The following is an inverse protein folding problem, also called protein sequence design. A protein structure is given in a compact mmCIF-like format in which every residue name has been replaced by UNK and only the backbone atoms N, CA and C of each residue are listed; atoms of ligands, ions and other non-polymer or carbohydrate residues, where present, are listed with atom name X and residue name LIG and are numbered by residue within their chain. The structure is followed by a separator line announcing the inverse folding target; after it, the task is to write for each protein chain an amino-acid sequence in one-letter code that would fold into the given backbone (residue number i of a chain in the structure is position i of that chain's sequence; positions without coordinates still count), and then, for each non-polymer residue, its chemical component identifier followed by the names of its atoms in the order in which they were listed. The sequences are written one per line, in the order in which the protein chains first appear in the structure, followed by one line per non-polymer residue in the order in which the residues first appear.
data_IF_293646515628
#
_entry.id   IF_293646515628
#
_cell.length_a   1.000
_cell.length_b   1.000
_cell.length_c   1.000
_cell.angle_alpha   90.00
_cell.angle_beta   90.00
_cell.angle_gamma   90.00
#
_symmetry.space_group_name_H-M   'P 1'
#
loop_
_entity.id
_entity.type
_entity.pdbx_description
1 polymer ?
#
# COMPACT_ATOMS: atom_id res chain seq x y z
N UNK A 1 -7.55 -28.67 13.57
CA UNK A 1 -7.64 -28.54 12.19
C UNK A 1 -6.05 -28.12 11.97
N UNK A 2 -4.85 -29.06 11.81
CA UNK A 2 -3.84 -28.39 11.33
C UNK A 2 -3.63 -27.58 10.28
N UNK A 3 -3.13 -26.62 10.37
CA UNK A 3 -2.80 -25.57 9.21
C UNK A 3 -1.35 -25.65 8.59
N UNK A 4 -1.50 -26.73 7.19
CA UNK A 4 -0.35 -26.53 6.54
C UNK A 4 -0.81 -25.39 5.27
N UNK A 5 -0.65 -24.32 5.97
CA UNK A 5 -1.14 -22.94 4.75
C UNK A 5 0.30 -22.02 4.73
N UNK A 6 1.49 -22.73 4.93
CA UNK A 6 2.09 -21.61 4.10
C UNK A 6 3.28 -23.41 3.83
N UNK A 7 3.59 -22.96 2.66
CA UNK A 7 4.75 -23.83 1.98
C UNK A 7 5.85 -23.31 2.58
N UNK A 8 6.37 -24.13 3.41
CA UNK A 8 7.95 -23.62 4.47
C UNK A 8 8.35 -24.74 4.21
N UNK A 9 9.00 -24.72 2.71
CA UNK A 9 9.90 -25.63 2.40
C UNK A 9 11.19 -26.29 3.73
N UNK A 10 10.83 -27.32 3.54
CA UNK A 10 12.21 -28.38 4.33
C UNK A 10 13.14 -27.84 3.83
N UNK A 11 14.32 -27.05 4.50
CA UNK A 11 15.77 -26.62 4.38
C UNK A 11 16.06 -27.64 5.36
N UNK A 12 16.64 -28.38 4.71
CA UNK A 12 17.52 -29.42 5.41
C UNK A 12 19.15 -28.88 5.78
N UNK A 13 19.82 -28.67 6.83
CA UNK A 13 21.48 -28.88 6.69
C UNK A 13 22.12 -27.08 6.77
N UNK A 14 22.12 -26.52 7.94
CA UNK A 14 23.67 -26.37 8.25
C UNK A 14 24.41 -25.65 7.89
N UNK A 15 23.90 -24.46 7.53
CA UNK A 15 25.64 -23.33 7.37
C UNK A 15 24.66 -22.28 8.14
N UNK A 16 25.16 -21.63 8.67
CA UNK A 16 25.14 -20.29 9.53
C UNK A 16 24.26 -19.20 8.91
N UNK A 17 22.97 -19.10 8.92
CA UNK A 17 22.64 -17.98 8.94
C UNK A 17 23.24 -16.44 9.19
N UNK A 18 23.66 -15.83 7.91
CA UNK A 18 24.20 -14.80 8.49
C UNK A 18 23.62 -14.23 9.16
N UNK A 19 23.58 -13.99 10.65
CA UNK A 19 22.74 -13.38 11.83
C UNK A 19 22.79 -11.62 10.96
N UNK A 20 21.37 -10.73 11.34
CA UNK A 20 21.46 -9.63 11.19
C UNK A 20 22.30 -8.91 12.41
N UNK A 21 23.39 -8.17 11.75
CA UNK A 21 24.25 -7.84 13.02
C UNK A 21 23.12 -6.46 13.81
N UNK A 22 23.28 -7.02 15.11
CA UNK A 22 22.64 -6.46 16.24
C UNK A 22 22.81 -4.83 15.77
N UNK A 23 23.61 -4.32 14.91
CA UNK A 23 23.35 -2.96 14.26
C UNK A 23 22.60 -2.70 13.14
N UNK A 24 22.14 -3.80 11.98
CA UNK A 24 20.69 -3.72 10.83
C UNK A 24 19.34 -3.47 11.99
N UNK A 25 19.53 -4.82 12.87
CA UNK A 25 17.99 -4.49 14.03
C UNK A 25 17.93 -3.06 14.33
N UNK A 26 19.08 -2.47 15.60
CA UNK A 26 18.76 -1.41 15.78
C UNK A 26 18.71 -0.50 14.59
N UNK A 27 19.21 -0.12 14.05
CA UNK A 27 19.14 1.27 12.94
C UNK A 27 17.94 0.69 11.97
N UNK A 28 16.67 -0.91 12.00
CA UNK A 28 15.89 -1.02 11.21
C UNK A 28 14.56 -0.65 12.20
N UNK A 29 14.78 -0.48 13.74
CA UNK A 29 13.90 -0.27 14.44
C UNK A 29 13.85 1.43 15.58
N UNK A 30 14.96 1.89 14.80
CA UNK A 30 14.90 3.65 14.95
C UNK A 30 14.23 3.97 13.33
N UNK A 31 14.43 3.27 12.15
CA UNK A 31 13.45 3.87 10.91
C UNK A 31 12.11 3.25 11.16
N UNK A 32 11.65 2.43 12.21
CA UNK A 32 10.30 2.22 12.11
C UNK A 32 9.72 2.86 12.80
N UNK A 33 10.39 3.56 13.96
CA UNK A 33 10.16 4.77 15.13
C UNK A 33 9.32 5.96 13.90
N UNK A 34 10.38 6.28 13.16
CA UNK A 34 10.46 7.49 12.25
C UNK A 34 8.96 7.29 11.37
N UNK A 35 9.33 5.96 10.72
CA UNK A 35 7.58 5.52 9.79
C UNK A 35 6.35 5.70 10.20
N UNK A 36 6.40 5.32 12.35
CA UNK A 36 4.94 5.62 12.32
C UNK A 36 5.13 6.66 13.09
N UNK A 37 5.79 7.15 13.13
CA UNK A 37 5.65 9.07 13.55
C UNK A 37 5.02 9.92 12.21
N UNK A 38 5.87 9.12 11.23
CA UNK A 38 4.95 10.03 10.21
C UNK A 38 3.85 9.50 9.58
N UNK A 39 3.75 8.31 9.92
CA UNK A 39 2.04 8.24 9.27
C UNK A 39 1.11 8.65 10.49
N UNK A 40 1.17 8.80 12.23
CA UNK A 40 0.68 9.56 12.63
C UNK A 40 0.24 10.86 12.60
N UNK A 41 1.55 11.27 11.75
CA UNK A 41 1.48 12.72 10.99
C UNK A 41 0.63 12.99 10.15
N UNK A 42 0.75 12.34 9.48
CA UNK A 42 -0.36 12.52 8.41
C UNK A 42 -1.92 12.01 8.86
N UNK A 43 -1.69 11.25 9.59
CA UNK A 43 -3.33 10.92 9.99
C UNK A 43 -3.64 11.68 10.86
N UNK A 44 -3.21 12.35 11.53
CA UNK A 44 -3.70 14.01 12.29
C UNK A 44 -3.67 15.26 11.47
N UNK A 45 -3.63 15.30 10.11
CA UNK A 45 -3.26 16.25 9.02
C UNK A 45 -2.44 17.08 8.36
N UNK A 46 -1.47 16.46 8.84
CA UNK A 46 0.21 17.07 8.52
C UNK A 46 0.32 16.39 7.65
N UNK A 47 -0.22 17.37 6.06
CA UNK A 47 -0.03 16.88 5.00
C UNK A 47 1.53 17.10 4.61
N UNK A 48 1.99 17.66 4.94
CA UNK A 48 3.90 17.44 4.69
C UNK A 48 4.73 16.60 5.18
N UNK A 49 4.17 15.57 6.35
CA UNK A 49 5.00 14.78 6.88
C UNK A 49 4.76 13.29 5.48
N UNK A 50 4.38 13.42 4.74
CA UNK A 50 4.58 12.51 3.71
C UNK A 50 5.99 12.86 2.83
N UNK A 51 6.81 14.13 2.68
CA UNK A 51 7.92 14.22 2.35
C UNK A 51 9.24 13.48 3.03
N UNK A 52 9.16 13.27 4.32
CA UNK A 52 9.97 12.98 5.37
C UNK A 52 9.38 11.24 5.27
N UNK A 53 8.16 10.90 5.38
CA UNK A 53 7.83 9.54 5.21
C UNK A 53 8.51 8.95 3.97
N UNK A 54 8.77 9.09 2.54
CA UNK A 54 8.96 9.24 1.40
C UNK A 54 10.21 9.16 1.28
N UNK A 55 11.56 9.50 2.10
CA UNK A 55 12.78 9.41 2.64
C UNK A 55 13.16 8.31 3.69
N UNK A 56 12.24 8.11 4.37
CA UNK A 56 11.96 6.96 5.14
C UNK A 56 11.19 5.26 4.60
N UNK A 57 10.90 5.51 3.65
CA UNK A 57 9.63 4.27 2.66
C UNK A 57 11.62 4.20 1.86
N UNK A 58 12.40 5.34 1.17
CA UNK A 58 13.05 4.86 0.88
C UNK A 58 14.24 4.45 1.43
N UNK A 59 14.84 4.47 1.90
CA UNK A 59 15.63 3.34 2.91
C UNK A 59 15.19 1.51 2.99
N UNK A 60 13.66 1.75 3.10
CA UNK A 60 13.32 0.30 2.90
C UNK A 60 12.84 0.22 2.29
N UNK A 61 12.88 0.56 0.91
CA UNK A 61 12.21 -0.09 -0.55
C UNK A 61 13.42 -0.03 -1.93
N UNK A 62 13.53 1.00 -1.77
CA UNK A 62 14.86 1.22 -2.94
C UNK A 62 16.12 0.78 -2.40
N UNK A 63 16.22 -0.04 -3.98
CA UNK A 63 17.44 -0.91 -3.56
C UNK A 63 18.93 0.23 -3.79
N UNK A 64 19.96 -0.91 -2.93
CA UNK A 64 20.94 -0.05 -2.84
C UNK A 64 21.90 -0.67 -1.36
N UNK A 65 23.02 -0.14 -1.39
CA UNK A 65 24.02 -0.44 0.04
C UNK A 65 23.67 0.16 1.34
N UNK A 66 22.68 1.32 0.84
CA UNK A 66 22.56 1.93 2.16
C UNK A 66 21.01 1.90 2.18
N UNK A 67 19.88 1.33 1.13
CA UNK A 67 18.67 0.87 1.71
C UNK A 67 18.19 -0.78 1.71
N UNK A 68 17.38 -0.41 0.92
CA UNK A 68 16.83 -1.91 1.26
C UNK A 68 17.06 -2.94 2.36
N UNK A 69 16.34 -2.16 3.34
CA UNK A 69 16.90 -2.22 4.70
C UNK A 69 15.12 -3.55 5.16
N UNK A 70 14.20 -3.48 4.20
CA UNK A 70 13.14 -4.40 4.68
C UNK A 70 14.10 -5.72 4.16
N UNK A 71 14.17 -6.05 3.06
CA UNK A 71 14.95 -7.53 1.99
C UNK A 71 16.27 -7.92 3.11
N UNK A 72 17.12 -6.86 3.47
CA UNK A 72 18.67 -7.36 3.88
C UNK A 72 17.83 -7.82 5.60
N UNK A 73 16.71 -7.22 6.05
CA UNK A 73 16.17 -7.36 6.81
C UNK A 73 15.91 -9.25 6.96
N UNK A 74 14.57 -9.17 5.93
CA UNK A 74 13.91 -10.44 5.80
C UNK A 74 15.52 -11.78 5.16
N UNK A 75 16.28 -11.12 4.45
CA UNK A 75 17.59 -12.06 3.72
C UNK A 75 18.45 -12.76 5.32
N UNK A 76 18.64 -11.73 6.58
CA UNK A 76 19.18 -11.85 7.61
C UNK A 76 18.58 -12.70 8.52
N UNK A 77 16.86 -12.77 8.48
CA UNK A 77 16.02 -13.63 8.98
C UNK A 77 15.95 -14.84 8.20
N UNK A 78 16.11 -15.42 6.96
CA UNK A 78 16.10 -16.73 6.36
C UNK A 78 14.60 -16.40 5.93
N UNK A 79 14.06 -15.24 5.82
CA UNK A 79 12.94 -15.24 5.41
C UNK A 79 12.74 -14.62 3.87
N UNK A 80 13.23 -14.26 3.12
CA UNK A 80 13.88 -13.99 1.52
C UNK A 80 11.94 -14.56 0.84
N UNK A 81 11.22 -15.41 1.39
CA UNK A 81 10.32 -15.95 0.62
C UNK A 81 8.74 -14.83 1.41
N UNK A 82 9.10 -14.06 2.20
CA UNK A 82 8.25 -13.63 2.94
C UNK A 82 7.37 -13.12 2.03
N UNK A 83 6.16 -13.28 1.97
CA UNK A 83 5.23 -12.55 0.59
C UNK A 83 4.16 -11.38 1.24
N UNK A 84 3.91 -10.27 0.36
CA UNK A 84 3.48 -9.43 -0.04
C UNK A 84 2.04 -9.15 -0.37
N UNK A 85 0.56 -9.07 -0.11
CA UNK A 85 -0.56 -9.50 -1.03
C UNK A 85 -0.61 -8.17 -1.80
N UNK A 86 -0.76 -8.01 -2.83
CA UNK A 86 -0.94 -6.85 -3.85
C UNK A 86 -2.15 -6.47 -4.48
N UNK A 87 -3.04 -5.69 -4.80
CA UNK A 87 -4.08 -5.62 -5.08
C UNK A 87 -3.23 -5.61 -7.07
N UNK A 88 -4.31 -5.44 -8.02
CA UNK A 88 -4.08 -5.96 -8.93
C UNK A 88 -3.09 -5.11 -9.56
N UNK A 89 -2.23 -5.12 -10.28
CA UNK A 89 -1.00 -3.64 -10.87
C UNK A 89 -2.10 -2.79 -11.91
N UNK A 90 -1.29 -1.65 -11.73
CA UNK A 90 -1.80 -1.15 -12.54
C UNK A 90 -1.46 -1.24 -14.31
N UNK A 91 -2.81 -0.81 -14.78
CA UNK A 91 -2.83 -1.21 -16.72
C UNK A 91 -1.91 0.28 -17.19
N UNK A 92 -1.45 0.02 -18.01
CA UNK A 92 -0.80 0.38 -18.92
C UNK A 92 -1.19 0.20 -20.10
N UNK A 93 -0.76 1.33 -20.76
CA UNK A 93 -1.48 1.24 -22.80
C UNK A 93 -1.46 2.82 -23.10
N UNK A 94 -1.72 3.01 -24.57
CA UNK A 94 -1.49 4.25 -24.83
C UNK A 94 -2.80 5.14 -24.43
N UNK A 95 -3.61 4.36 -24.44
CA UNK A 95 -4.87 4.95 -24.16
C UNK A 95 -5.21 4.55 -22.30
N UNK A 96 -4.69 5.04 -21.84
CA UNK A 96 -4.71 4.62 -20.16
C UNK A 96 -4.20 6.32 -19.99
N UNK A 97 -5.09 6.90 -19.27
CA UNK A 97 -3.98 8.66 -18.96
C UNK A 97 -4.14 8.28 -17.35
N UNK A 98 -4.48 7.30 -16.72
CA UNK A 98 -4.35 7.26 -15.11
C UNK A 98 -4.75 5.99 -14.50
N UNK A 99 -3.89 5.54 -13.89
CA UNK A 99 -3.67 4.21 -13.31
C UNK A 99 -2.65 3.96 -12.33
N UNK A 100 -3.63 3.28 -11.13
CA UNK A 100 -2.98 3.07 -9.94
C UNK A 100 -3.32 1.64 -9.79
N UNK A 101 -2.47 0.91 -8.65
CA UNK A 101 -2.55 -0.63 -8.35
C UNK A 101 -1.63 -1.09 -7.42
N UNK A 102 -1.47 -2.63 -7.40
CA UNK A 102 -0.25 -3.39 -6.59
C UNK A 102 -0.42 -1.88 -5.35
N UNK A 103 -1.36 -1.80 -4.27
CA UNK A 103 -1.84 -1.16 -3.29
C UNK A 103 -1.38 -2.53 -2.46
N UNK A 104 -0.25 -2.49 -1.20
CA UNK A 104 -0.64 -3.28 -0.32
C UNK A 104 -1.82 -3.78 0.45
N UNK A 105 -2.19 -4.97 0.75
CA UNK A 105 -3.50 -5.84 0.86
C UNK A 105 -3.58 -6.75 1.87
N UNK A 106 -4.77 -6.89 2.63
CA UNK A 106 -4.80 -7.84 3.97
C UNK A 106 -5.64 -8.63 3.39
N UNK A 107 -6.79 -8.47 2.10
CA UNK A 107 -8.17 -9.38 2.26
C UNK A 107 -7.84 -10.78 1.85
N UNK A 108 -8.07 -11.54 1.88
CA UNK A 108 -8.08 -12.90 1.55
C UNK A 108 -8.24 -13.72 0.24
N UNK A 109 -9.32 -12.70 -0.51
CA UNK A 109 -9.50 -13.02 -1.80
C UNK A 109 -8.91 -11.83 -2.83
N UNK A 110 -7.91 -11.30 -2.61
CA UNK A 110 -7.03 -10.68 -3.37
C UNK A 110 -6.85 -11.04 -5.15
N UNK A 111 -5.99 -12.29 -5.32
CA UNK A 111 -6.18 -13.11 -6.42
C UNK A 111 -7.85 -12.93 -7.26
N UNK A 112 -8.85 -13.41 -6.68
CA UNK A 112 -10.38 -13.16 -6.91
C UNK A 112 -10.51 -11.37 -8.21
N UNK A 113 -9.83 -10.46 -7.13
CA UNK A 113 -10.27 -9.14 -7.50
C UNK A 113 -8.64 -9.02 -8.63
N UNK A 114 -7.84 -9.85 -8.81
CA UNK A 114 -7.21 -9.26 -10.03
C UNK A 114 -5.66 -8.98 -9.38
N UNK A 115 -5.74 -9.27 -7.61
CA UNK A 115 -4.17 -8.79 -6.95
C UNK A 115 -3.43 -10.76 -6.92
N UNK A 116 -1.88 -10.44 -6.44
CA UNK A 116 -1.23 -11.29 -6.30
C UNK A 116 -0.49 -11.38 -5.19
N UNK A 117 0.24 -12.44 -5.10
CA UNK A 117 1.19 -12.38 -4.11
C UNK A 117 2.67 -12.38 -4.67
N UNK A 118 3.66 -11.27 -3.44
CA UNK A 118 4.89 -11.46 -4.23
C UNK A 118 5.74 -11.10 -3.45
N UNK A 119 6.93 -11.54 -3.66
CA UNK A 119 8.35 -11.77 -2.44
C UNK A 119 8.36 -10.74 -1.88
N UNK A 120 8.68 -10.39 -0.88
CA UNK A 120 9.62 -8.87 -0.29
C UNK A 120 10.45 -8.21 -0.89
N UNK A 121 11.47 -9.04 -1.84
CA UNK A 121 12.25 -8.87 -2.86
C UNK A 121 11.95 -7.84 -4.26
N UNK A 122 10.65 -8.75 -4.57
CA UNK A 122 9.93 -8.20 -5.82
C UNK A 122 9.23 -7.14 -5.47
N UNK A 123 8.48 -6.92 -4.73
CA UNK A 123 7.51 -6.36 -4.17
C UNK A 123 7.99 -4.59 -4.79
N UNK A 124 9.46 -3.79 -4.70
CA UNK A 124 9.55 -2.76 -4.82
C UNK A 124 10.27 -2.70 -6.37
N UNK A 125 9.99 -3.70 -7.37
CA UNK A 125 9.90 -4.08 -8.61
C UNK A 125 8.33 -3.57 -9.15
N UNK A 126 7.72 -3.89 -8.39
CA UNK A 126 6.16 -4.00 -8.91
C UNK A 126 5.62 -2.66 -9.49
N UNK A 127 4.68 -2.56 -10.43
CA UNK A 127 4.42 -1.00 -11.06
C UNK A 127 3.43 -0.36 -9.65
N UNK A 128 3.62 0.68 -9.34
CA UNK A 128 2.25 1.20 -8.44
C UNK A 128 1.39 2.37 -9.11
N UNK A 129 2.15 3.03 -9.84
CA UNK A 129 0.86 4.04 -10.89
C UNK A 129 1.64 4.26 -12.71
N UNK A 130 0.60 4.67 -13.19
CA UNK A 130 0.90 4.85 -14.19
C UNK A 130 0.21 6.62 -14.85
N UNK A 131 0.95 7.40 -15.46
CA UNK A 131 0.47 8.35 -16.09
C UNK A 131 0.56 8.82 -17.28
N UNK A 132 -0.39 9.25 -18.22
CA UNK A 132 -0.16 9.62 -19.29
C UNK A 132 -0.29 11.14 -19.00
N UNK A 133 0.41 12.04 -19.62
CA UNK A 133 0.28 13.73 -19.90
C UNK A 133 0.27 13.89 -21.39
N UNK A 134 -0.47 14.26 -22.22
CA UNK A 134 -0.43 14.56 -23.95
C UNK A 134 0.22 13.14 -24.61
N UNK A 135 1.80 13.18 -24.71
CA UNK A 135 2.05 11.93 -25.53
C UNK A 135 2.97 11.34 -24.70
N UNK A 136 3.54 12.39 -23.06
CA UNK A 136 4.45 11.56 -22.32
C UNK A 136 3.62 10.73 -21.44
N UNK A 137 4.35 9.29 -21.39
CA UNK A 137 3.72 8.25 -20.40
C UNK A 137 4.53 7.86 -19.62
N UNK A 138 4.31 7.93 -18.53
CA UNK A 138 5.45 7.29 -17.18
C UNK A 138 4.78 6.01 -16.07
N UNK A 139 5.60 5.14 -15.90
CA UNK A 139 5.19 4.17 -15.04
C UNK A 139 6.12 4.27 -14.26
N UNK A 140 5.54 3.98 -13.07
CA UNK A 140 6.40 3.41 -11.63
C UNK A 140 6.37 2.24 -11.02
N UNK A 141 7.19 1.67 -11.18
CA UNK A 141 7.48 0.82 -9.60
C UNK A 141 7.33 1.73 -8.32
N UNK A 142 7.43 0.84 -7.40
CA UNK A 142 7.19 1.43 -5.88
C UNK A 142 8.64 1.57 -5.32
N UNK A 143 9.96 1.75 -5.68
CA UNK A 143 11.32 1.88 -5.55
C UNK A 143 11.36 3.20 -6.18
N UNK A 144 10.52 3.21 -7.56
CA UNK A 144 11.01 4.45 -8.31
C UNK A 144 9.96 5.47 -7.83
N UNK A 145 9.06 5.38 -7.64
CA UNK A 145 8.00 6.01 -7.26
C UNK A 145 8.74 6.62 -6.21
N UNK A 146 8.76 5.76 -4.91
CA UNK A 146 9.12 6.66 -3.60
C UNK A 146 10.71 7.28 -3.77
N UNK A 147 11.43 6.72 -4.69
CA UNK A 147 12.63 6.93 -4.70
C UNK A 147 12.77 9.06 -5.55
N UNK A 148 11.67 8.87 -6.65
CA UNK A 148 11.65 10.16 -6.94
C UNK A 148 11.27 11.35 -6.54
N UNK A 149 10.03 10.51 -5.36
CA UNK A 149 9.32 11.68 -4.92
C UNK A 149 10.13 11.95 -3.50
N UNK A 150 10.85 11.22 -2.87
CA UNK A 150 12.18 11.11 -1.82
C UNK A 150 13.21 12.31 -2.16
N UNK A 151 13.60 12.12 -3.60
CA UNK A 151 14.64 12.84 -4.22
C UNK A 151 14.02 14.55 -4.40
N UNK A 152 12.92 14.11 -5.00
CA UNK A 152 12.58 16.08 -5.40
C UNK A 152 11.87 16.75 -4.40
N UNK A 153 11.06 16.01 -3.35
CA UNK A 153 10.22 16.81 -2.19
C UNK A 153 10.92 16.43 -0.89
N UNK A 154 11.37 15.58 -0.67
CA UNK A 154 12.10 15.10 0.43
C UNK A 154 13.47 15.57 0.78
N UNK A 155 13.54 16.68 0.08
CA UNK A 155 14.63 17.31 -0.09
C UNK A 155 16.22 16.64 0.00
N UNK A 156 16.17 15.45 -0.58
CA UNK A 156 17.71 15.13 -0.81
C UNK A 156 18.35 15.35 -2.33
N UNK A 157 17.46 16.41 -2.91
CA UNK A 157 18.21 16.86 -3.98
C UNK A 157 16.92 18.11 -3.97
N UNK A 158 18.04 19.42 -3.79
CA UNK A 158 17.08 20.90 -4.06
C UNK A 158 17.36 21.22 -5.66
N UNK A 159 16.26 20.38 -6.36
CA UNK A 159 16.42 20.32 -7.91
C UNK A 159 15.33 21.54 -8.03
N UNK A 160 15.95 22.48 -9.31
CA UNK A 160 15.51 23.68 -10.22
C UNK A 160 13.29 22.75 -10.45
N UNK A 161 14.08 21.86 -10.97
CA UNK A 161 12.70 21.04 -11.80
C UNK A 161 11.68 20.04 -10.92
N UNK A 162 10.98 19.95 -11.01
CA UNK A 162 10.05 18.49 -10.37
C UNK A 162 9.28 18.14 -11.89
N UNK A 163 9.27 16.99 -12.27
CA UNK A 163 8.63 16.29 -12.89
C UNK A 163 6.99 16.50 -12.60
N UNK A 164 6.19 17.39 -14.02
CA UNK A 164 4.83 17.25 -13.95
C UNK A 164 4.21 16.19 -13.43
N UNK A 165 4.42 15.11 -13.83
CA UNK A 165 3.70 13.78 -13.25
C UNK A 165 3.31 13.84 -11.63
N UNK A 166 4.15 14.12 -10.91
CA UNK A 166 4.79 14.00 -9.20
C UNK A 166 3.81 14.75 -9.32
N UNK A 167 3.27 15.91 -9.12
CA UNK A 167 2.14 17.22 -8.61
C UNK A 167 1.25 17.04 -9.50
N UNK A 168 0.96 16.37 -10.16
CA UNK A 168 -0.32 15.58 -10.80
C UNK A 168 -0.85 14.53 -9.86
N UNK A 169 0.15 13.61 -9.37
CA UNK A 169 -0.23 12.50 -7.94
C UNK A 169 -0.74 12.94 -6.98
N UNK A 170 -0.42 13.98 -6.64
CA UNK A 170 -0.60 14.97 -5.20
C UNK A 170 -1.64 15.41 -5.34
N UNK A 171 -2.33 16.10 -6.28
CA UNK A 171 -3.81 16.14 -6.92
C UNK A 171 -4.67 15.61 -6.78
N UNK A 172 -4.49 14.22 -7.17
CA UNK A 172 -5.52 13.07 -6.89
C UNK A 172 -5.82 12.96 -5.69
N UNK A 173 -7.13 12.52 -5.17
CA UNK A 173 -7.62 12.42 -4.23
C UNK A 173 -8.22 11.08 -3.71
N UNK A 174 -8.10 10.34 -2.21
CA UNK A 174 -7.87 8.82 -2.06
C UNK A 174 -8.62 9.23 -0.61
N UNK A 175 -9.92 8.81 -0.35
CA UNK A 175 -9.80 8.70 1.27
C UNK A 175 -9.36 9.53 2.11
N UNK A 176 -9.09 10.97 1.66
CA UNK A 176 -9.05 12.19 2.45
C UNK A 176 -7.68 12.57 2.43
N UNK A 177 -7.05 11.51 1.32
CA UNK A 177 -5.41 12.08 1.10
C UNK A 177 -4.81 12.25 -0.08
N UNK A 178 -3.82 12.99 -0.51
CA UNK A 178 -3.73 13.02 -1.86
C UNK A 178 -2.90 11.64 -2.09
N UNK A 179 -2.69 11.43 -3.35
CA UNK A 179 -2.93 9.46 -4.05
C UNK A 179 -1.27 9.39 -3.73
N UNK A 180 -0.16 10.17 -3.81
CA UNK A 180 1.08 9.64 -2.84
C UNK A 180 1.08 9.40 -1.59
N UNK A 181 0.31 10.19 -0.67
CA UNK A 181 0.13 9.91 0.73
C UNK A 181 -0.62 8.98 1.12
N UNK A 182 -1.43 9.37 0.30
CA UNK A 182 -2.29 7.55 0.32
C UNK A 182 -1.35 6.18 0.33
N UNK A 183 -0.82 6.12 -1.08
CA UNK A 183 0.08 5.00 -1.18
C UNK A 183 0.90 4.33 -0.50
N UNK A 184 1.77 5.93 0.04
CA UNK A 184 2.93 6.01 0.55
C UNK A 184 2.72 5.61 1.95
N UNK A 185 1.24 5.73 2.84
CA UNK A 185 0.76 5.47 3.66
C UNK A 185 0.45 3.67 3.93
N UNK A 186 0.27 3.46 2.48
CA UNK A 186 -0.29 2.19 2.36
C UNK A 186 0.86 1.26 2.51
N UNK A 187 2.00 1.57 1.84
CA UNK A 187 3.54 0.94 1.69
C UNK A 187 3.70 0.97 3.54
N UNK A 188 3.93 1.93 4.05
CA UNK A 188 4.92 2.04 5.39
C UNK A 188 3.59 1.61 6.24
N UNK A 189 2.69 1.01 6.22
CA UNK A 189 1.82 0.25 7.66
C UNK A 189 1.95 -1.32 7.00
N UNK A 190 2.19 -1.56 5.60
CA UNK A 190 2.76 -2.88 5.66
C UNK A 190 3.87 -3.02 5.83
N UNK A 191 5.01 -2.14 5.37
CA UNK A 191 6.48 -2.45 5.92
C UNK A 191 6.49 -2.51 7.26
N UNK A 192 5.65 -1.30 8.24
CA UNK A 192 5.35 -1.56 9.75
C UNK A 192 5.26 -3.22 10.35
N UNK A 193 4.49 -3.69 9.68
CA UNK A 193 3.97 -5.35 10.10
C UNK A 193 4.76 -6.41 9.79
N UNK A 194 5.54 -5.83 8.30
CA UNK A 194 6.41 -7.02 7.78
C UNK A 194 7.83 -7.05 8.44
N UNK A 195 8.20 -6.02 9.03
CA UNK A 195 9.61 -5.89 9.40
C UNK A 195 9.33 -6.18 11.36
N UNK A 196 8.03 -5.57 11.92
CA UNK A 196 8.01 -6.61 13.25
C UNK A 196 7.90 -7.62 13.55
N UNK A 197 7.05 -8.34 12.18
CA UNK A 197 6.90 -9.93 11.64
C UNK A 197 8.56 -10.88 11.63
N UNK A 198 9.60 -10.08 10.78
CA UNK A 198 10.66 -10.29 10.53
C UNK A 198 11.44 -10.19 11.95
N UNK A 199 11.96 -9.38 12.31
CA UNK A 199 12.41 -8.83 13.56
C UNK A 199 12.18 -10.11 14.87
N UNK A 200 10.53 -10.48 15.56
CA UNK A 200 10.24 -10.93 16.82
C UNK A 200 10.48 -12.75 15.87
N UNK A 201 10.62 -12.81 14.44
CA UNK A 201 10.59 -14.46 13.90
C UNK A 201 12.32 -14.62 14.45
N UNK A 202 13.32 -13.40 13.83
CA UNK A 202 14.47 -13.65 14.14
C UNK A 202 15.30 -13.69 15.56
N UNK A 203 14.44 -12.53 16.86
CA UNK A 203 14.71 -13.26 17.93
C UNK A 203 14.12 -14.36 18.60
N UNK A 204 13.09 -14.86 18.87
CA UNK A 204 12.53 -16.37 18.83
C UNK A 204 13.28 -17.78 18.57
N UNK A 205 13.43 -17.62 17.11
CA UNK A 205 14.61 -18.45 16.64
C UNK A 205 15.89 -18.37 17.30
N UNK A 206 16.16 -17.63 18.35
CA UNK A 206 17.17 -17.69 19.16
C UNK A 206 16.95 -18.51 20.84
N UNK A 207 15.75 -18.72 20.87
CA UNK A 207 15.05 -18.91 22.25
C UNK A 207 14.80 -20.49 22.10
N UNK A 208 14.82 -21.46 20.33
CA UNK A 208 14.93 -22.54 20.48
C UNK A 208 13.48 -22.72 20.02
N UNK A 209 12.56 -22.12 19.93
CA UNK A 209 11.01 -22.30 19.81
C UNK A 209 10.44 -21.48 18.76
N UNK A 210 9.83 -21.76 17.58
CA UNK A 210 9.09 -21.16 16.73
C UNK A 210 8.01 -20.63 17.49
N UNK A 211 7.77 -19.28 16.95
CA UNK A 211 6.58 -18.67 17.90
C UNK A 211 5.06 -19.05 16.80
N UNK A 212 3.68 -19.05 17.50
CA UNK A 212 2.45 -19.23 16.62
C UNK A 212 2.31 -17.77 15.86
N UNK A 213 1.70 -17.15 15.01
CA UNK A 213 1.29 -16.38 14.52
C UNK A 213 0.72 -15.46 15.64
N UNK A 214 -0.14 -15.87 16.25
CA UNK A 214 -0.73 -14.73 17.62
C UNK A 214 0.17 -14.28 17.93
N UNK A 215 1.20 -15.52 18.84
CA UNK A 215 2.20 -14.72 19.66
C UNK A 215 3.34 -13.86 18.63
N UNK A 216 3.38 -14.19 17.78
CA UNK A 216 3.85 -12.88 16.76
C UNK A 216 3.02 -11.46 17.03
N UNK A 217 1.91 -11.69 17.32
CA UNK A 217 0.88 -10.78 16.87
C UNK A 217 0.62 -9.98 17.84
N UNK A 218 0.57 -10.55 19.03
CA UNK A 218 0.85 -10.14 20.74
C UNK A 218 1.56 -8.75 20.94
N UNK A 219 2.52 -8.54 20.88
CA UNK A 219 3.21 -7.68 21.34
C UNK A 219 4.34 -6.74 19.73
N UNK A 220 4.52 -5.71 19.94
CA UNK A 220 5.46 -4.78 19.04
C UNK A 220 6.97 -4.76 20.01
N UNK A 221 8.03 -4.60 19.08
CA UNK A 221 9.38 -4.08 19.81
C UNK A 221 9.64 -2.87 19.13
N UNK A 222 10.13 -2.32 20.19
CA UNK A 222 10.32 -0.65 19.91
C UNK A 222 11.92 -0.35 20.27
N UNK A 223 12.14 0.77 19.90
CA UNK A 223 13.84 1.39 20.89
C UNK A 223 13.36 1.57 22.11
N UNK A 224 13.94 2.34 23.31
CA UNK A 224 13.45 3.04 24.00
C UNK A 224 13.25 4.52 23.76
N UNK A 225 11.83 4.87 24.62
CA UNK A 225 11.27 6.08 24.11
C UNK A 225 9.95 6.03 22.66
N UNK A 226 10.25 4.81 22.38
CA UNK A 226 9.52 4.54 21.03
C UNK A 226 7.86 4.80 21.32
N UNK A 227 7.18 4.66 20.59
CA UNK A 227 5.59 4.31 20.71
C UNK A 227 5.38 2.79 20.20
N UNK A 228 5.64 2.01 20.22
CA UNK A 228 5.42 0.36 19.89
C UNK A 228 4.37 0.19 20.00
N UNK A 229 3.01 0.74 18.94
CA UNK A 229 1.76 0.20 19.15
C UNK A 229 1.37 0.55 17.40
N UNK A 230 0.38 -0.52 17.36
CA UNK A 230 -0.01 -0.48 16.06
C UNK A 230 -0.45 1.11 15.18
N UNK A 231 0.00 1.49 14.03
CA UNK A 231 0.02 2.90 13.71
C UNK A 231 -1.95 3.02 13.30
N UNK A 232 -2.62 4.22 13.83
CA UNK A 232 -3.91 4.28 13.56
C UNK A 232 -4.39 2.89 12.31
N UNK A 233 -5.51 2.33 12.62
CA UNK A 233 -6.70 2.20 11.53
C UNK A 233 -7.18 2.92 11.43
N UNK A 234 -7.19 3.27 9.71
CA UNK A 234 -8.15 4.76 9.10
C UNK A 234 -9.09 3.80 7.85
N UNK A 235 -9.51 2.40 8.46
CA UNK A 235 -10.51 2.03 7.11
C UNK A 235 -11.62 2.29 7.08
N UNK A 236 -12.26 2.91 8.16
CA UNK A 236 -13.38 3.87 8.54
C UNK A 236 -13.15 4.93 7.22
N UNK A 237 -12.07 5.44 6.75
CA UNK A 237 -12.33 6.09 5.01
C UNK A 237 -12.61 5.47 4.26
N UNK A 238 -12.44 4.29 4.27
CA UNK A 238 -12.30 3.24 3.40
C UNK A 238 -11.05 3.30 2.14
N UNK A 239 -11.00 2.58 1.23
CA UNK A 239 -9.26 2.36 0.75
C UNK A 239 -9.52 1.59 -0.94
N UNK A 240 -8.78 2.38 -1.51
CA UNK A 240 -9.06 2.23 -2.52
C UNK A 240 -7.91 1.01 -3.20
N UNK A 241 -7.96 0.04 -3.90
CA UNK A 241 -7.38 -0.89 -3.84
C UNK A 241 -6.52 -0.65 -5.74
N UNK A 242 -7.23 -0.31 -6.74
CA UNK A 242 -7.02 0.44 -7.59
C UNK A 242 -7.85 1.08 -8.57
N UNK A 243 -7.64 1.36 -9.31
CA UNK A 243 -8.08 2.55 -9.87
C UNK A 243 -7.90 3.18 -11.59
N UNK A 244 -8.39 3.09 -12.57
CA UNK A 244 -7.89 2.75 -13.79
C UNK A 244 -8.77 4.16 -14.50
N UNK A 245 -8.44 5.14 -15.69
CA UNK A 245 -8.76 5.65 -16.28
C UNK A 245 -8.28 5.57 -18.04
N UNK A 246 -9.06 5.34 -18.79
CA UNK A 246 -9.23 5.18 -19.95
C UNK A 246 -10.13 6.13 -20.94
N UNK A 247 -9.76 5.73 -22.39
CA UNK A 247 -9.99 7.01 -23.14
C UNK A 247 -11.80 6.15 -23.48
N UNK A 248 -11.63 5.06 -22.89
CA UNK A 248 -13.48 4.55 -22.58
C UNK A 248 -14.17 3.81 -21.98
N UNK A 249 -13.59 4.25 -20.58
CA UNK A 249 -13.84 3.50 -19.17
C UNK A 249 -13.02 4.55 -18.38
N UNK A 250 -13.62 4.21 -17.15
CA UNK A 250 -13.31 4.42 -15.99
C UNK A 250 -13.43 3.18 -15.26
N UNK A 251 -12.80 2.37 -14.49
CA UNK A 251 -13.04 1.22 -13.36
C UNK A 251 -12.47 1.57 -11.72
N UNK A 252 -12.46 1.02 -11.07
CA UNK A 252 -12.34 1.30 -9.83
C UNK A 252 -12.39 0.06 -8.81
N UNK A 253 -11.85 0.02 -7.61
CA UNK A 253 -12.06 -1.19 -6.37
C UNK A 253 -12.05 -0.28 -5.26
N UNK A 254 -13.50 0.09 -4.82
CA UNK A 254 -13.11 0.91 -3.29
C UNK A 254 -13.55 -0.26 -1.75
N UNK A 255 -12.65 -0.45 -1.27
CA UNK A 255 -13.37 -0.92 0.19
C UNK A 255 -13.42 -0.15 1.23
N UNK A 256 -14.61 -0.60 1.69
CA UNK A 256 -15.09 0.42 3.04
C UNK A 256 -15.60 -0.48 4.17
N UNK A 257 -16.36 0.16 5.15
CA UNK A 257 -17.13 -0.31 6.29
C UNK A 257 -18.30 -0.20 6.06
N UNK A 258 -18.84 -0.89 6.36
CA UNK A 258 -20.56 -0.88 6.27
C UNK A 258 -21.57 0.53 6.93
N UNK A 259 -20.89 0.34 7.97
CA UNK A 259 -20.92 1.40 9.00
C UNK A 259 -20.54 2.36 9.35
N UNK A 260 -19.77 2.90 8.61
CA UNK A 260 -18.87 4.28 8.05
C UNK A 260 -18.82 4.92 6.73
N UNK A 261 -19.68 6.01 6.61
CA UNK A 261 -19.35 6.52 5.12
C UNK A 261 -18.07 6.46 4.72
N UNK A 262 -17.62 6.19 3.97
CA UNK A 262 -16.52 6.84 2.96
C UNK A 262 -16.72 7.69 1.97
N UNK A 263 -15.49 8.46 1.86
CA UNK A 263 -15.19 9.33 0.68
C UNK A 263 -14.15 9.03 -0.47
N UNK A 264 -14.53 9.28 -1.73
CA UNK A 264 -13.01 9.22 -2.79
C UNK A 264 -13.49 10.27 -3.87
N UNK A 265 -12.48 10.88 -3.85
CA UNK A 265 -12.32 11.73 -5.04
C UNK A 265 -12.14 11.60 -6.23
N UNK A 266 -12.44 10.96 -6.99
CA UNK A 266 -12.04 10.56 -8.18
C UNK A 266 -11.81 11.63 -9.16
N UNK A 267 -10.64 11.42 -9.80
CA UNK A 267 -10.09 12.56 -11.17
C UNK A 267 -10.72 11.88 -12.54
N UNK A 268 -11.41 12.83 -13.27
CA UNK A 268 -11.29 12.07 -14.90
C UNK A 268 -11.34 13.39 -15.82
N UNK A 269 -10.37 14.23 -15.67
CA UNK A 269 -10.09 15.42 -16.72
C UNK A 269 -10.83 16.26 -15.70
N UNK A 270 -11.95 16.27 -14.92
CA UNK A 270 -12.64 17.14 -13.81
C UNK A 270 -12.46 16.34 -12.27
N UNK A 271 -12.08 16.52 -11.60
CA UNK A 271 -12.14 16.62 -9.96
C UNK A 271 -14.05 16.23 -9.90
N UNK A 272 -13.96 15.20 -9.24
CA UNK A 272 -15.42 14.84 -8.58
C UNK A 272 -15.46 14.01 -7.53
N UNK A 273 -15.89 14.40 -6.44
CA UNK A 273 -16.18 14.15 -5.25
C UNK A 273 -17.47 13.15 -4.91
N UNK A 274 -17.19 11.95 -4.97
CA UNK A 274 -17.87 10.75 -4.61
C UNK A 274 -17.71 10.16 -3.33
N UNK A 275 -19.21 10.93 -2.81
CA UNK A 275 -19.53 10.06 -1.15
C UNK A 275 -19.75 8.53 -1.70
N UNK A 276 -19.26 7.98 -1.08
CA UNK A 276 -19.67 6.65 -0.99
C UNK A 276 -20.37 6.18 0.43
N UNK A 277 -21.63 6.00 0.13
CA UNK A 277 -22.36 5.11 1.37
C UNK A 277 -23.07 4.06 0.94
N UNK A 278 -22.85 3.09 2.18
CA UNK A 278 -23.34 1.72 2.01
C UNK A 278 -25.03 1.83 2.33
N UNK A 279 -25.61 0.77 1.98
CA UNK A 279 -27.42 0.84 1.99
C UNK A 279 -27.35 1.17 3.76
N UNK A 280 -28.18 1.94 4.10
CA UNK A 280 -28.57 1.73 5.48
C UNK A 280 -27.32 2.68 6.22
N UNK A 281 -26.34 3.35 5.38
CA UNK A 281 -25.21 4.79 6.26
C UNK A 281 -26.24 5.77 5.98
N UNK A 282 -26.22 6.77 7.03
CA UNK A 282 -26.44 8.16 6.68
C UNK A 282 -25.43 8.56 6.24
N UNK A 283 -26.11 9.20 4.72
CA UNK A 283 -24.51 10.14 3.78
C UNK A 283 -24.14 10.91 4.65
N UNK A 284 -22.77 11.02 4.10
CA UNK A 284 -21.99 12.53 5.22
C UNK A 284 -20.81 13.12 3.96
N UNK A 285 -21.23 14.47 4.64
CA UNK A 285 -20.44 15.15 3.18
C UNK A 285 -18.69 14.58 2.51
N UNK A 286 -18.38 14.65 1.92
CA UNK A 286 -16.97 14.06 1.24
C UNK A 286 -15.92 14.81 2.15
N UNK A 287 -14.90 13.60 2.76
CA UNK A 287 -13.76 13.87 3.08
C UNK A 287 -12.97 14.68 2.56
N UNK A 288 -12.57 16.33 3.26
CA UNK A 288 -11.67 17.36 2.60
C UNK A 288 -10.44 16.08 2.09
N UNK A 289 -9.61 16.80 0.88
CA UNK A 289 -8.42 15.94 0.47
C UNK A 289 -7.49 16.76 1.13
N UNK A 290 -6.39 16.37 1.95
CA UNK A 290 -5.62 17.18 2.63
C UNK A 290 -4.39 16.77 1.40
N UNK A 291 -4.13 17.91 0.99
CA UNK A 291 -2.86 18.02 0.23
C UNK A 291 -1.38 18.56 0.44
N UNK A 292 0.07 18.20 0.19
CA UNK A 292 0.59 19.16 0.57
C UNK A 292 1.32 19.90 0.16
N UNK A 293 0.89 20.00 -1.14
CA UNK A 293 0.62 21.30 -2.04
C UNK A 293 -0.64 22.04 -2.89
N UNK A 294 -0.50 22.70 -3.37
CA UNK A 294 -1.48 23.35 -4.37
C UNK A 294 -0.57 22.79 -5.55
N UNK A 295 -1.37 22.77 -6.74
CA UNK A 295 -0.93 22.37 -7.87
C UNK A 295 -0.15 23.38 -8.37
N UNK A 296 1.20 23.52 -8.71
CA UNK A 296 2.07 24.32 -9.14
C UNK A 296 1.66 24.65 -10.90
N UNK A 297 1.20 23.35 -11.69
CA UNK A 297 0.75 23.65 -12.58
C UNK A 297 -0.23 24.65 -13.33
N UNK A 298 0.33 25.46 -13.98
CA UNK A 298 -0.36 26.09 -15.28
C UNK A 298 -1.77 25.02 -16.15
N UNK A 299 -2.66 25.14 -15.66
CA UNK A 299 -3.82 24.42 -16.18
C UNK A 299 -3.45 22.75 -16.85
N UNK A 300 -4.00 22.11 -15.93
CA UNK A 300 -5.02 20.74 -16.05
C UNK A 300 -5.53 20.94 -17.71
N UNK A 301 -5.49 22.14 -18.25
CA UNK A 301 -6.12 22.14 -19.58
C UNK A 301 -4.90 21.43 -20.76
N UNK A 302 -3.44 21.49 -20.59
CA UNK A 302 -3.14 20.95 -21.53
C UNK A 302 -2.86 19.65 -21.41
N UNK A 303 -3.24 18.90 -20.68
CA UNK A 303 -3.64 17.64 -20.61
C UNK A 303 -5.03 18.09 -20.97
N UNK A 304 -5.05 17.52 -22.43
CA UNK A 304 -6.39 17.25 -22.98
C UNK A 304 -6.94 16.00 -22.61
N UNK A 305 -8.36 16.38 -21.67
CA UNK A 305 -8.96 15.79 -21.23
C UNK A 305 -10.20 15.94 -21.39
N UNK A 306 -10.82 16.94 -22.35
CA UNK A 306 -11.74 17.83 -22.42
C UNK A 306 -12.52 17.23 -24.02
N UNK A 307 -12.91 15.89 -24.17
CA UNK A 307 -14.12 16.44 -25.12
C UNK A 307 -14.99 15.45 -24.43
N UNK A 308 -16.59 16.22 -24.24
CA UNK A 308 -17.57 15.88 -24.49
C UNK A 308 -18.26 14.47 -24.58
N UNK A 309 -17.47 13.32 -23.73
CA UNK A 309 -17.64 12.32 -24.09
C UNK A 309 -18.13 11.25 -22.46
N UNK A 310 -19.42 10.48 -22.77
CA UNK A 310 -20.21 10.10 -21.11
C UNK A 310 -18.55 8.57 -21.45
N UNK A 311 -18.10 9.01 -20.39
CA UNK A 311 -17.45 7.86 -20.08
C UNK A 311 -18.02 6.77 -19.34
N UNK A 312 -18.49 5.43 -19.78
CA UNK A 312 -18.95 4.52 -18.99
C UNK A 312 -17.97 4.21 -17.35
N UNK A 313 -18.74 3.70 -16.31
CA UNK A 313 -17.72 3.44 -15.10
C UNK A 313 -18.25 2.31 -14.68
N UNK A 314 -17.26 1.44 -14.37
CA UNK A 314 -17.36 -0.15 -13.76
C UNK A 314 -17.00 0.13 -12.66
N UNK A 315 -17.00 1.31 -11.37
CA UNK A 315 -16.80 0.93 -10.41
C UNK A 315 -17.19 -0.61 -9.16
N UNK A 316 -16.51 -0.78 -8.76
CA UNK A 316 -16.96 -2.04 -7.42
C UNK A 316 -17.10 -1.43 -6.10
N UNK A 317 -17.96 -1.51 -5.48
CA UNK A 317 -17.98 -0.98 -3.72
C UNK A 317 -18.51 -2.25 -2.83
N UNK A 318 -17.24 -2.77 -2.38
CA UNK A 318 -17.56 -4.00 -1.45
C UNK A 318 -17.28 -3.43 0.12
N UNK A 319 -17.89 -3.92 0.88
CA UNK A 319 -17.62 -4.11 2.31
C UNK A 319 -16.50 -5.16 2.76
N UNK A 320 -15.88 -4.44 3.97
CA UNK A 320 -14.96 -5.45 4.56
C UNK A 320 -15.63 -6.58 4.75
N UNK A 321 -16.63 -6.45 5.57
CA UNK A 321 -17.91 -7.44 5.78
C UNK A 321 -18.03 -8.56 4.88
N UNK A 322 -18.62 -8.04 3.98
CA UNK A 322 -18.70 -9.00 2.76
C UNK A 322 -17.85 -10.00 1.81
N UNK A 323 -16.86 -9.43 2.05
CA UNK A 323 -15.50 -10.12 1.86
C UNK A 323 -15.25 -11.41 2.99
N UNK A 324 -15.80 -10.66 4.08
CA UNK A 324 -15.48 -12.00 4.97
C UNK A 324 -16.47 -13.15 4.92
N UNK A 325 -17.82 -12.69 4.87
CA UNK A 325 -19.18 -13.11 4.68
C UNK A 325 -19.57 -14.53 3.63
N UNK A 326 -19.54 -13.68 2.24
CA UNK A 326 -19.46 -14.47 1.13
C UNK A 326 -18.78 -15.72 0.83
N UNK A 327 -17.56 -16.07 1.94
CA UNK A 327 -16.73 -17.01 1.90
C UNK A 327 -17.21 -17.82 2.78
N UNK A 328 -17.39 -17.39 4.61
CA UNK A 328 -18.09 -18.32 5.51
C UNK A 328 -19.33 -19.48 4.70
N UNK A 329 -20.07 -18.72 3.92
CA UNK A 329 -21.45 -19.80 2.99
C UNK A 329 -20.48 -20.49 1.50
N UNK A 330 -19.56 -20.12 1.98
CA UNK A 330 -18.62 -21.27 0.23
C UNK A 330 -17.86 -22.34 0.96
N UNK A 331 -17.45 -22.24 2.28
CA UNK A 331 -16.50 -22.91 3.16
C UNK A 331 -18.13 -24.33 3.62
N UNK A 332 -19.32 -24.30 3.51
CA UNK A 332 -19.88 -24.75 4.30
C UNK A 332 -20.76 -25.66 2.79
N UNK A 333 -20.70 -26.53 2.22
CA UNK A 333 -20.88 -27.83 1.77
C UNK A 333 -19.99 -28.35 0.38
N UNK A 334 -19.37 -29.99 1.03
CA UNK A 334 -19.83 -31.13 0.36
C UNK A 334 -18.75 -32.04 1.31
N UNK A 335 -20.34 -33.06 2.04
CA UNK A 335 -20.19 -34.35 2.27
C UNK A 335 -21.13 -34.82 1.55
N UNK A 336 -21.05 -35.22 0.07
CA UNK A 336 -21.82 -35.96 -0.37
C UNK A 336 -22.24 -37.54 0.69
N UNK A 337 -23.80 -37.67 0.46
CA UNK A 337 -24.06 -38.34 1.12
C UNK A 337 -24.05 -39.64 0.24
N UNK A 338 -22.50 -40.76 0.48
CA UNK A 338 -22.35 -42.15 0.07
C UNK A 338 -23.17 -43.22 0.32
N UNK A 339 -24.15 -43.60 -1.06
CA UNK A 339 -25.58 -44.76 -0.40
C UNK A 339 -25.38 -45.77 0.50
N UNK A 340 -25.75 -46.04 0.88
CA UNK A 340 -25.63 -47.85 1.58
C UNK A 340 -26.70 -48.67 0.97
#
# INVERSE_FOLDING_TARGET
MSIDAFGIAKSQSAGHANEPSWHLKGQTLHLLARLRDHIERIDTGKAYAVDDLAVVLRAFLHPGRGNDVLGRLAKSAGLESLEIELSRPPSTGPDVYLAFGSVPTSFRQTSELGGRKVSIKQWPLEPVAHIQIGKDAKTWSWANLVSEYANKWGGSHLDKQVPQHLPLLDHLGVSGYGLTTYLFRAAAVEIWHKAHFILKSSWFVKSGRKLTIEEIESFRVGTPGDISEDPRDISSRGRFEWYEWTSSHVDFLYLGDETTNGSAQLYTGMSWDMAVSFEGAKASDPIPVQRPREPGVTSLTEADFSENKTLPVRGRLLSFQQLDREYSHRATVNHSDEPA
#
